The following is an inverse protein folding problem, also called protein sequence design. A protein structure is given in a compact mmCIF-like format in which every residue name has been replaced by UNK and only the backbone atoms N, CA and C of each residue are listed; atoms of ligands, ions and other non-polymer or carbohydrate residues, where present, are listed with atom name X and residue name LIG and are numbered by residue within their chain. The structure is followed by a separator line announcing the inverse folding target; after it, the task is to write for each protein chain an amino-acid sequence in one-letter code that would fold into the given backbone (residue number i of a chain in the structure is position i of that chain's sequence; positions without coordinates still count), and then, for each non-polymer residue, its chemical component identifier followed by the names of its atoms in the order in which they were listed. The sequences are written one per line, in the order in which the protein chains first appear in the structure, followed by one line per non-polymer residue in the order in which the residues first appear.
data_IF_921769662001
#
_entry.id   IF_921769662001
#
_cell.length_a   1.000
_cell.length_b   1.000
_cell.length_c   1.000
_cell.angle_alpha   90.00
_cell.angle_beta   90.00
_cell.angle_gamma   90.00
#
_symmetry.space_group_name_H-M   'P 1'
#
loop_
_entity.id
_entity.type
_entity.pdbx_description
1 polymer ?
#
# COMPACT_ATOMS: atom_id res chain seq x y z
N UNK A 1 22.46 -23.54 -30.81
CA UNK A 1 21.16 -23.45 -30.40
C UNK A 1 21.18 -22.36 -29.24
N UNK A 2 21.26 -21.20 -29.68
CA UNK A 2 21.61 -19.63 -29.53
C UNK A 2 20.25 -19.53 -28.45
N UNK A 3 20.18 -19.67 -26.90
CA UNK A 3 19.15 -18.87 -26.20
C UNK A 3 19.15 -18.00 -25.88
N UNK A 4 17.73 -17.90 -25.13
CA UNK A 4 17.49 -16.42 -25.30
C UNK A 4 18.45 -15.26 -24.02
N UNK A 5 19.40 -14.53 -24.75
CA UNK A 5 19.78 -13.63 -24.28
C UNK A 5 19.51 -12.33 -23.50
N UNK A 6 20.34 -11.91 -22.28
CA UNK A 6 19.11 -10.95 -21.77
C UNK A 6 19.03 -9.64 -22.36
N UNK A 7 19.75 -9.34 -23.13
CA UNK A 7 19.18 -7.86 -24.02
C UNK A 7 18.46 -7.93 -24.83
N UNK A 8 17.78 -9.60 -25.92
CA UNK A 8 16.19 -9.23 -25.97
C UNK A 8 15.65 -9.12 -25.15
N UNK A 9 15.27 -9.74 -23.73
CA UNK A 9 14.82 -9.70 -22.71
C UNK A 9 14.04 -7.96 -22.78
N UNK A 10 15.40 -7.49 -22.39
CA UNK A 10 15.32 -5.48 -22.34
C UNK A 10 14.30 -4.91 -23.57
N UNK A 11 14.75 -5.36 -24.63
CA UNK A 11 14.13 -5.16 -25.74
C UNK A 11 12.66 -5.21 -25.57
N UNK A 12 12.26 -6.50 -25.48
CA UNK A 12 11.10 -6.83 -25.67
C UNK A 12 9.61 -6.09 -24.49
N UNK A 13 10.56 -5.98 -22.73
CA UNK A 13 10.47 -5.36 -22.07
C UNK A 13 9.75 -3.97 -22.35
N UNK A 14 10.70 -2.72 -23.11
CA UNK A 14 10.49 -1.61 -23.31
C UNK A 14 9.64 -1.82 -24.46
N UNK A 15 9.42 -2.62 -25.17
CA UNK A 15 8.12 -2.44 -26.50
C UNK A 15 6.87 -2.82 -25.32
N UNK A 16 7.01 -3.81 -24.55
CA UNK A 16 5.32 -3.98 -23.75
C UNK A 16 5.35 -2.32 -22.58
N UNK A 17 6.24 -2.08 -22.22
CA UNK A 17 5.99 -0.66 -21.40
C UNK A 17 5.43 0.06 -22.06
N UNK A 18 5.91 0.46 -23.54
CA UNK A 18 5.40 1.21 -24.45
C UNK A 18 3.80 1.15 -24.90
N UNK A 19 3.50 -0.30 -25.08
CA UNK A 19 2.05 -0.83 -25.49
C UNK A 19 1.11 -0.48 -24.61
N UNK A 20 1.55 -0.85 -23.45
CA UNK A 20 0.64 -0.78 -21.95
C UNK A 20 0.63 0.68 -21.09
N UNK A 21 1.90 1.12 -21.46
CA UNK A 21 1.85 2.30 -20.97
C UNK A 21 2.78 2.13 -19.40
N UNK A 22 3.36 3.36 -18.99
CA UNK A 22 3.74 2.98 -17.35
C UNK A 22 3.27 3.30 -16.65
N UNK A 23 2.02 3.80 -16.71
CA UNK A 23 0.98 3.78 -15.62
C UNK A 23 0.07 2.53 -15.50
N UNK A 24 -0.27 1.71 -16.37
CA UNK A 24 -0.55 0.64 -16.06
C UNK A 24 0.30 -0.46 -15.02
N UNK A 25 1.61 -0.47 -15.72
CA UNK A 25 2.37 -1.38 -15.58
C UNK A 25 2.91 -1.37 -14.07
N UNK A 26 3.30 0.36 -14.06
CA UNK A 26 3.46 0.30 -12.43
C UNK A 26 1.98 0.24 -11.57
N UNK A 27 0.63 0.43 -11.80
CA UNK A 27 -0.09 0.17 -10.65
C UNK A 27 -0.07 -1.43 -10.54
N UNK A 28 -0.23 -2.09 -11.27
CA UNK A 28 -0.22 -4.12 -10.96
C UNK A 28 1.20 -3.94 -10.72
N UNK A 29 2.44 -3.57 -11.07
CA UNK A 29 3.75 -3.88 -10.69
C UNK A 29 4.07 -3.39 -8.76
N UNK A 30 3.25 -2.31 -8.97
CA UNK A 30 3.16 -2.16 -7.15
C UNK A 30 2.19 -3.31 -6.25
N UNK A 31 1.08 -3.70 -7.07
CA UNK A 31 0.79 -4.39 -6.42
C UNK A 31 1.90 -6.20 -6.19
N UNK A 32 1.95 -6.56 -7.27
CA UNK A 32 2.85 -7.87 -7.38
C UNK A 32 4.20 -7.53 -6.96
N UNK A 33 4.70 -6.44 -6.86
CA UNK A 33 5.46 -6.04 -6.23
C UNK A 33 5.81 -5.72 -4.44
N UNK A 34 4.76 -5.06 -3.47
CA UNK A 34 4.56 -5.88 -2.90
C UNK A 34 4.34 -7.04 -2.34
N UNK A 35 3.69 -7.99 -3.07
CA UNK A 35 3.61 -9.68 -2.64
C UNK A 35 4.78 -10.06 -2.91
N UNK A 36 6.02 -9.36 -3.88
CA UNK A 36 7.03 -11.07 -3.96
C UNK A 36 7.99 -10.29 -2.87
N UNK A 37 8.00 -8.37 -2.55
CA UNK A 37 9.19 -8.07 -1.56
C UNK A 37 8.60 -8.88 0.00
N UNK A 38 7.36 -9.53 0.20
CA UNK A 38 7.19 -9.84 1.32
C UNK A 38 7.52 -10.86 1.35
N UNK A 39 7.79 -12.12 0.15
CA UNK A 39 8.07 -13.14 0.02
C UNK A 39 9.68 -12.99 -0.01
N UNK A 40 10.12 -12.19 -0.27
CA UNK A 40 12.00 -11.76 -0.35
C UNK A 40 12.18 -11.74 0.97
N UNK A 41 11.19 -10.82 1.80
CA UNK A 41 11.76 -10.43 3.13
C UNK A 41 11.72 -11.60 4.27
N UNK A 42 10.45 -12.67 3.80
CA UNK A 42 10.46 -14.01 4.69
C UNK A 42 11.49 -14.91 4.43
N UNK A 43 11.65 -15.12 3.26
CA UNK A 43 12.85 -15.59 2.77
C UNK A 43 14.47 -15.23 3.18
N UNK A 44 14.40 -14.05 2.77
CA UNK A 44 15.99 -13.74 3.71
C UNK A 44 16.13 -13.24 5.36
N UNK A 45 14.47 -13.27 6.05
CA UNK A 45 14.56 -13.12 7.51
C UNK A 45 14.57 -14.61 8.14
N UNK A 46 14.17 -15.88 7.43
CA UNK A 46 14.90 -17.02 7.70
C UNK A 46 16.06 -17.06 7.46
N UNK A 47 17.14 -16.71 6.55
CA UNK A 47 18.27 -16.56 6.78
C UNK A 47 18.89 -15.66 7.58
N UNK A 48 19.12 -14.79 7.86
CA UNK A 48 19.48 -13.77 8.56
C UNK A 48 18.64 -13.86 10.08
N UNK A 49 18.01 -14.64 10.47
CA UNK A 49 17.17 -15.08 11.89
C UNK A 49 18.30 -15.75 12.69
N UNK A 50 19.14 -16.81 11.62
CA UNK A 50 20.03 -17.27 11.84
C UNK A 50 21.63 -16.27 12.37
N UNK A 51 21.60 -15.16 11.89
CA UNK A 51 22.61 -14.22 12.53
C UNK A 51 22.17 -12.99 13.30
N UNK A 52 20.98 -12.82 13.29
CA UNK A 52 20.74 -11.56 14.38
C UNK A 52 19.83 -11.92 15.57
N UNK A 53 20.03 -12.31 16.02
CA UNK A 53 18.81 -12.57 17.35
C UNK A 53 18.97 -11.90 18.66
N UNK A 54 19.65 -10.34 18.38
CA UNK A 54 20.00 -9.16 18.64
C UNK A 54 19.71 -8.02 18.25
N UNK A 55 18.55 -7.88 17.73
CA UNK A 55 18.00 -6.70 17.29
C UNK A 55 16.78 -6.79 16.43
N UNK A 56 15.57 -6.38 17.31
CA UNK A 56 14.33 -6.34 17.08
C UNK A 56 13.50 -6.33 18.50
N UNK A 57 13.21 -4.86 18.79
CA UNK A 57 11.83 -4.37 19.53
C UNK A 57 12.36 -3.14 19.46
N UNK A 58 11.26 -2.63 18.54
CA UNK A 58 10.59 -1.46 18.14
C UNK A 58 9.99 -1.57 16.43
N UNK A 59 8.50 -2.10 16.63
CA UNK A 59 7.98 -0.97 15.39
C UNK A 59 6.40 -1.71 15.76
N UNK A 60 5.72 -1.34 16.65
CA UNK A 60 4.24 -1.57 16.31
C UNK A 60 3.96 -0.03 16.58
N UNK A 61 3.86 0.60 16.01
CA UNK A 61 2.91 1.98 15.96
C UNK A 61 1.78 1.74 15.56
N UNK A 62 0.84 1.47 16.42
CA UNK A 62 -0.85 1.29 16.68
C UNK A 62 -1.11 2.64 16.67
N UNK A 63 -1.14 4.20 15.42
CA UNK A 63 -1.52 5.13 15.84
C UNK A 63 -3.03 5.00 15.73
N UNK A 64 -4.00 4.95 16.84
CA UNK A 64 -5.23 4.69 16.69
C UNK A 64 -5.58 6.12 17.28
N UNK A 65 -5.37 6.81 16.20
CA UNK A 65 -5.73 8.85 16.11
C UNK A 65 -6.66 9.47 14.74
N UNK A 66 -7.79 8.96 14.39
CA UNK A 66 -8.61 9.79 14.05
C UNK A 66 -10.13 9.45 13.79
N UNK A 67 -11.05 9.33 15.10
CA UNK A 67 -12.86 8.77 14.61
C UNK A 67 -12.92 10.29 15.62
N UNK A 68 -12.15 11.08 15.59
CA UNK A 68 -13.00 12.59 16.47
C UNK A 68 -12.80 13.38 16.10
N UNK A 69 -12.67 14.35 14.57
CA UNK A 69 -12.54 15.24 13.31
C UNK A 69 -13.43 15.27 12.76
N UNK A 70 -14.80 15.89 13.06
CA UNK A 70 -15.30 16.50 11.83
C UNK A 70 -16.72 15.67 10.78
N UNK A 71 -17.64 15.49 11.79
CA UNK A 71 -19.06 15.10 11.37
C UNK A 71 -19.87 16.79 11.54
N UNK A 72 -19.55 17.66 10.86
CA UNK A 72 -20.14 18.51 10.41
C UNK A 72 -19.95 19.19 9.05
N UNK A 73 -20.69 18.77 8.36
CA UNK A 73 -21.62 19.69 7.13
C UNK A 73 -22.44 18.36 6.39
N UNK A 74 -23.50 18.31 6.55
CA UNK A 74 -24.64 18.26 5.78
C UNK A 74 -26.17 18.42 7.02
N UNK A 75 -26.59 19.49 6.30
CA UNK A 75 -28.26 19.35 6.07
C UNK A 75 -28.71 20.50 7.33
N UNK A 76 -28.83 21.94 6.56
CA UNK A 76 -29.76 22.55 7.16
C UNK A 76 -31.02 22.11 6.36
N UNK A 77 -32.16 22.76 7.14
CA UNK A 77 -33.63 22.62 7.18
C UNK A 77 -34.28 21.19 7.75
N UNK A 78 -34.70 21.00 9.19
CA UNK A 78 -36.42 20.72 8.94
C UNK A 78 -36.69 21.10 10.73
N UNK A 79 -37.46 21.29 10.68
CA UNK A 79 -38.28 21.55 11.99
C UNK A 79 -37.44 22.37 13.33
N UNK A 80 -37.93 23.61 14.06
CA UNK A 80 -39.15 23.91 14.10
C UNK A 80 -40.26 23.20 14.86
N UNK A 81 -40.05 22.55 16.10
CA UNK A 81 -41.21 22.62 16.91
C UNK A 81 -40.55 21.94 18.25
N UNK A 82 -40.91 22.39 19.46
CA UNK A 82 -40.48 22.06 20.90
C UNK A 82 -39.22 22.09 21.31
N UNK A 83 -39.27 23.24 22.55
CA UNK A 83 -39.92 23.42 24.11
C UNK A 83 -39.53 24.97 24.69
N UNK A 84 -40.92 25.04 24.54
CA UNK A 84 -41.08 26.31 25.63
C UNK A 84 -40.78 25.85 26.83
N UNK A 85 -40.63 26.94 27.90
CA UNK A 85 -40.97 26.76 29.18
C UNK A 85 -39.46 26.43 30.27
N UNK A 86 -39.36 27.34 31.19
CA UNK A 86 -38.32 27.09 32.29
C UNK A 86 -37.31 27.82 31.83
N UNK A 87 -36.46 29.40 31.74
CA UNK A 87 -36.34 30.16 32.72
C UNK A 87 -36.12 31.31 32.64
#
# INVERSE_FOLDING_TARGET
MGGISIWQLVIIAVIVVLLFGTKKLSSLGSDLGASIKGFKKAMSDDDDKAKNAQQDQQDADFTAKSISDKAEETSKDTEKSQHKDQV
#
